data_IF_769133953204
#
_entry.id   IF_769133953204
#
_cell.length_a   1.000
_cell.length_b   1.000
_cell.length_c   1.000
_cell.angle_alpha   90.00
_cell.angle_beta   90.00
_cell.angle_gamma   90.00
#
_symmetry.space_group_name_H-M   'P 1'
#
loop_
_entity.id
_entity.type
_entity.pdbx_description
1 polymer ?
#
# COMPACT_ATOMS: atom_id res chain seq x y z
N UNK A 1 10.37 -16.64 30.41
CA UNK A 1 11.02 -15.56 29.59
C UNK A 1 9.76 -14.53 29.14
N UNK A 2 9.70 -13.05 29.17
CA UNK A 2 8.68 -12.77 28.48
C UNK A 2 9.84 -12.35 27.29
N UNK A 3 8.83 -12.99 25.97
CA UNK A 3 9.53 -12.73 24.96
C UNK A 3 9.34 -11.11 24.44
N UNK A 4 10.18 -10.15 23.84
CA UNK A 4 10.42 -8.66 24.04
C UNK A 4 8.93 -8.85 22.72
N UNK A 5 8.59 -7.87 22.75
CA UNK A 5 7.65 -7.77 21.30
C UNK A 5 8.44 -7.30 19.88
N UNK A 6 8.42 -7.70 18.85
CA UNK A 6 8.94 -7.47 17.87
C UNK A 6 8.93 -6.32 17.03
N UNK A 7 9.21 -5.95 16.37
CA UNK A 7 9.62 -4.53 15.91
C UNK A 7 8.77 -4.63 14.62
N UNK A 8 7.72 -3.42 14.20
CA UNK A 8 6.69 -3.22 13.20
C UNK A 8 7.48 -3.96 11.58
N UNK A 9 7.37 -4.55 11.12
CA UNK A 9 7.79 -4.67 9.99
C UNK A 9 6.78 -4.81 8.71
N UNK A 10 6.77 -4.11 8.07
CA UNK A 10 5.42 -4.08 6.63
C UNK A 10 5.68 -4.85 5.64
N UNK A 11 4.99 -5.23 5.36
CA UNK A 11 5.06 -5.80 3.89
C UNK A 11 5.29 -4.68 2.96
N UNK A 12 6.33 -4.69 2.37
CA UNK A 12 6.97 -3.95 0.67
C UNK A 12 7.40 -4.91 -0.30
N UNK A 13 7.14 -3.78 -1.54
CA UNK A 13 7.61 -4.28 -2.53
C UNK A 13 8.76 -3.13 -2.98
N UNK A 14 9.88 -3.73 -3.65
CA UNK A 14 10.71 -2.90 -4.54
C UNK A 14 10.51 -3.16 -5.90
N UNK A 15 10.12 -1.67 -6.31
CA UNK A 15 9.90 -1.16 -7.87
C UNK A 15 11.15 -0.14 -8.60
N UNK A 16 11.63 -0.73 -9.45
CA UNK A 16 12.61 0.30 -9.97
C UNK A 16 11.50 0.75 -11.19
N UNK A 17 11.31 2.24 -11.48
CA UNK A 17 10.83 2.71 -12.27
C UNK A 17 10.29 4.02 -12.04
N UNK A 18 8.89 4.44 -12.59
CA UNK A 18 8.63 5.87 -12.61
C UNK A 18 7.08 6.00 -12.03
N UNK A 19 7.29 7.31 -11.29
CA UNK A 19 5.63 7.43 -10.50
C UNK A 19 5.14 8.56 -11.63
N UNK A 20 4.35 8.62 -12.74
CA UNK A 20 3.81 9.65 -12.96
C UNK A 20 2.71 10.17 -12.53
N UNK A 21 2.28 11.66 -12.83
CA UNK A 21 1.48 12.55 -12.43
C UNK A 21 0.39 12.79 -13.52
N UNK A 22 -1.32 12.66 -13.32
CA UNK A 22 -2.04 13.32 -14.38
C UNK A 22 -3.10 14.10 -13.46
N UNK A 23 -3.13 15.12 -13.23
CA UNK A 23 -4.06 15.66 -11.94
C UNK A 23 -3.96 15.44 -10.96
N UNK A 24 -4.77 14.87 -9.90
CA UNK A 24 -4.75 14.51 -8.78
C UNK A 24 -4.24 13.18 -9.12
N UNK A 25 -4.77 12.50 -9.88
CA UNK A 25 -4.31 10.64 -9.74
C UNK A 25 -3.03 10.15 -10.37
N UNK A 26 -2.31 9.16 -9.72
CA UNK A 26 -0.90 9.04 -10.30
C UNK A 26 -0.99 7.67 -10.86
N UNK A 27 0.31 7.14 -11.33
CA UNK A 27 0.43 5.29 -11.83
C UNK A 27 1.87 5.40 -11.45
N UNK A 28 2.00 3.88 -11.52
CA UNK A 28 3.30 3.38 -11.69
C UNK A 28 3.67 2.99 -12.91
N UNK A 29 4.75 3.36 -13.51
CA UNK A 29 4.86 3.30 -14.74
C UNK A 29 6.67 2.74 -14.96
N UNK A 30 6.97 2.03 -15.93
CA UNK A 30 8.10 1.26 -16.29
C UNK A 30 9.11 1.81 -17.72
N UNK A 31 8.29 2.96 -18.08
CA UNK A 31 9.24 4.07 -19.10
C UNK A 31 8.21 5.31 -18.87
N UNK A 32 8.89 6.26 -19.17
CA UNK A 32 8.41 7.76 -18.97
C UNK A 32 7.25 8.32 -20.20
N UNK A 33 6.38 8.71 -20.28
CA UNK A 33 5.10 9.24 -20.88
C UNK A 33 5.07 10.76 -21.07
N UNK A 34 4.94 10.85 -22.66
CA UNK A 34 4.63 12.51 -22.78
C UNK A 34 3.80 12.97 -22.22
N UNK A 35 4.00 14.17 -21.77
CA UNK A 35 2.59 15.02 -21.01
C UNK A 35 2.43 14.76 -19.57
N UNK A 36 2.61 14.17 -19.13
CA UNK A 36 2.42 13.52 -17.51
C UNK A 36 4.02 14.10 -17.09
N UNK A 37 3.68 14.43 -15.58
CA UNK A 37 4.74 14.96 -14.92
C UNK A 37 5.64 13.81 -14.08
N UNK A 38 6.58 13.79 -13.68
CA UNK A 38 6.86 12.35 -13.22
C UNK A 38 7.74 13.48 -11.47
N UNK A 39 6.88 12.07 -11.16
CA UNK A 39 7.03 12.92 -9.67
C UNK A 39 8.08 12.30 -9.21
N UNK A 40 8.54 11.14 -9.42
CA UNK A 40 9.53 10.16 -8.95
C UNK A 40 10.01 9.26 -9.34
N UNK A 41 11.54 8.70 -9.80
CA UNK A 41 12.01 7.52 -10.29
C UNK A 41 13.45 6.74 -9.66
N UNK A 42 13.07 5.72 -10.34
CA UNK A 42 14.07 4.84 -9.71
C UNK A 42 14.26 3.91 -8.57
N UNK A 43 15.00 3.47 -7.95
CA UNK A 43 14.50 2.23 -7.13
C UNK A 43 13.42 2.78 -6.12
N UNK A 44 12.18 2.18 -6.16
CA UNK A 44 10.84 2.74 -5.26
C UNK A 44 10.46 1.77 -4.43
N UNK A 45 10.08 2.00 -2.77
CA UNK A 45 9.34 1.28 -2.23
C UNK A 45 8.04 1.41 -2.37
N UNK A 46 7.44 -0.15 -2.40
CA UNK A 46 6.00 0.20 -2.33
C UNK A 46 5.33 -0.61 -1.00
N UNK A 47 4.51 0.24 -0.43
CA UNK A 47 3.85 -0.22 0.74
C UNK A 47 2.20 -0.22 0.26
N UNK A 48 1.61 -1.41 1.03
CA UNK A 48 0.18 -1.69 1.07
C UNK A 48 -0.49 -1.15 2.31
N UNK A 49 -1.68 -0.27 2.06
CA UNK A 49 -2.34 0.01 3.62
C UNK A 49 -3.99 -0.31 3.50
N UNK A 50 -3.69 -0.44 5.07
CA UNK A 50 -5.98 -0.64 4.77
C UNK A 50 -6.43 1.00 5.35
N UNK A 51 -7.13 1.02 4.56
CA UNK A 51 -8.33 2.36 5.11
C UNK A 51 -8.94 2.18 6.57
N UNK A 52 -9.07 3.06 7.10
CA UNK A 52 -9.61 3.44 8.16
C UNK A 52 -11.27 3.20 7.65
N UNK A 53 -12.22 2.78 8.79
CA UNK A 53 -14.15 2.74 9.07
C UNK A 53 -14.02 4.46 8.77
N UNK A 54 -14.77 4.48 8.12
CA UNK A 54 -15.76 6.15 8.47
C UNK A 54 -14.87 7.66 8.16
N UNK A 55 -13.60 7.22 8.00
CA UNK A 55 -12.03 8.41 7.69
C UNK A 55 -11.66 7.72 6.26
N UNK A 56 -12.09 8.33 5.29
CA UNK A 56 -11.43 7.81 3.71
C UNK A 56 -10.16 8.31 3.41
N UNK A 57 -9.70 9.69 3.91
CA UNK A 57 -8.16 10.45 4.08
C UNK A 57 -6.98 8.97 4.78
N UNK A 58 -7.81 8.76 6.16
CA UNK A 58 -6.35 7.80 6.57
C UNK A 58 -6.72 6.34 5.97
N UNK A 59 -5.20 6.01 5.73
CA UNK A 59 -4.83 4.36 5.40
C UNK A 59 -3.75 4.35 6.59
N UNK A 60 -3.40 3.42 7.34
CA UNK A 60 -2.62 2.39 7.77
C UNK A 60 -1.65 1.67 7.35
N UNK A 61 -0.50 1.72 7.13
CA UNK A 61 0.43 0.50 6.94
C UNK A 61 0.59 -0.32 7.60
N UNK A 62 0.37 -1.78 8.01
CA UNK A 62 0.57 -2.37 9.20
C UNK A 62 1.74 -2.71 9.07
N UNK A 63 2.40 -3.01 10.66
CA UNK A 63 3.67 -3.33 10.17
C UNK A 63 3.58 -4.31 11.54
N UNK A 64 2.92 -4.69 12.36
CA UNK A 64 2.72 -5.75 13.59
C UNK A 64 0.97 -5.76 14.21
N UNK A 65 0.82 -7.03 14.21
CA UNK A 65 -0.37 -7.66 14.60
C UNK A 65 -0.47 -8.39 15.80
N UNK A 66 -1.06 -8.06 16.86
CA UNK A 66 -0.98 -8.40 17.89
C UNK A 66 -3.02 -9.37 17.89
N UNK A 67 -2.48 -10.51 18.96
CA UNK A 67 -3.39 -10.97 18.80
C UNK A 67 -4.26 -11.13 19.78
N UNK A 68 -5.43 -11.62 20.33
CA UNK A 68 -5.73 -11.12 21.57
C UNK A 68 -5.63 -12.32 22.38
N UNK A 69 -4.69 -13.51 22.11
CA UNK A 69 -4.19 -14.75 23.07
C UNK A 69 -2.53 -14.31 22.98
N UNK A 70 -2.21 -13.18 22.21
CA UNK A 70 -0.56 -12.45 22.58
C UNK A 70 0.40 -13.35 21.81
N UNK A 71 -0.55 -13.79 20.57
CA UNK A 71 0.24 -14.05 19.29
C UNK A 71 0.58 -12.53 18.63
N UNK A 72 1.88 -12.29 18.46
CA UNK A 72 2.53 -11.24 17.39
C UNK A 72 2.71 -11.86 15.66
N UNK A 73 2.38 -11.43 14.87
CA UNK A 73 2.27 -11.22 13.51
C UNK A 73 3.26 -10.30 12.67
N UNK A 74 3.47 -10.30 12.26
CA UNK A 74 4.58 -9.02 11.63
C UNK A 74 4.84 -9.36 9.89
N UNK A 75 4.96 -8.28 9.32
CA UNK A 75 5.37 -9.27 7.94
C UNK A 75 4.24 -9.79 7.05
N UNK A 76 4.67 -10.85 6.11
CA UNK A 76 3.24 -11.51 4.95
C UNK A 76 2.47 -12.36 6.09
N UNK A 77 3.12 -12.82 7.25
CA UNK A 77 1.86 -13.21 8.23
C UNK A 77 0.37 -12.15 8.76
N UNK A 78 1.33 -11.43 9.46
CA UNK A 78 0.61 -9.73 9.12
C UNK A 78 -0.43 -9.76 8.32
N UNK A 79 -0.26 -9.63 7.00
CA UNK A 79 -0.65 -9.10 5.85
C UNK A 79 -1.70 -10.49 5.48
N UNK A 80 -1.26 -11.86 5.64
CA UNK A 80 -1.99 -12.69 5.33
C UNK A 80 -3.30 -12.89 6.34
N UNK A 81 -3.18 -12.07 8.05
CA UNK A 81 -4.25 -12.62 8.79
C UNK A 81 -5.30 -11.42 8.63
N UNK A 82 -4.82 -10.21 8.12
CA UNK A 82 -5.57 -9.08 7.66
C UNK A 82 -6.46 -9.11 6.62
N UNK A 83 -5.73 -9.55 5.23
CA UNK A 83 -6.63 -9.52 4.44
C UNK A 83 -7.70 -10.54 3.93
N UNK A 84 -6.95 -12.15 4.89
CA UNK A 84 -7.87 -13.32 4.66
C UNK A 84 -8.81 -14.01 5.52
N UNK A 85 -8.45 -13.46 7.06
CA UNK A 85 -8.67 -13.76 8.06
C UNK A 85 -9.35 -12.97 9.62
N UNK A 86 -8.94 -11.62 9.39
CA UNK A 86 -9.33 -9.88 10.11
C UNK A 86 -10.69 -10.59 10.60
N UNK A 87 -11.93 -11.06 9.90
CA UNK A 87 -13.11 -11.03 10.30
C UNK A 87 -13.70 -12.01 11.92
N UNK A 88 -12.67 -12.73 11.86
CA UNK A 88 -12.40 -13.35 13.28
C UNK A 88 -12.32 -12.91 14.38
N UNK A 89 -11.31 -11.77 14.34
CA UNK A 89 -10.34 -11.29 15.55
C UNK A 89 -10.40 -9.80 15.33
N UNK A 90 -12.10 -9.38 15.63
CA UNK A 90 -12.32 -7.68 15.58
C UNK A 90 -11.41 -6.88 16.56
N UNK A 91 -10.99 -7.39 17.79
CA UNK A 91 -10.31 -7.00 18.73
C UNK A 91 -8.54 -6.99 19.08
N UNK A 92 -8.04 -7.69 17.50
CA UNK A 92 -6.66 -7.48 17.26
C UNK A 92 -6.51 -6.27 17.12
N UNK A 93 -5.22 -5.75 17.60
CA UNK A 93 -4.38 -5.01 17.10
C UNK A 93 -3.77 -4.94 15.95
N UNK A 94 -3.39 -3.79 15.69
CA UNK A 94 -2.69 -3.32 13.92
C UNK A 94 -2.08 -2.40 14.40
N UNK A 95 -0.62 -2.39 14.52
CA UNK A 95 -0.12 -1.63 14.96
C UNK A 95 0.76 -0.89 13.55
N UNK A 96 1.44 -0.08 13.04
CA UNK A 96 1.81 0.46 11.90
C UNK A 96 2.41 2.32 11.86
N UNK A 97 1.96 2.67 10.30
CA UNK A 97 2.48 3.59 10.55
C UNK A 97 1.48 4.40 9.26
N UNK A 98 0.46 5.39 9.49
CA UNK A 98 -0.38 6.29 9.01
C UNK A 98 -0.06 6.51 7.49
N UNK A 99 -0.68 6.83 6.63
CA UNK A 99 -0.10 7.72 5.84
C UNK A 99 0.23 8.88 5.86
N UNK A 100 0.09 10.07 6.59
CA UNK A 100 0.70 11.24 7.61
C UNK A 100 1.68 11.26 7.74
N UNK A 101 2.45 9.72 8.04
CA UNK A 101 3.75 9.71 8.91
C UNK A 101 3.72 9.39 10.18
N UNK A 102 2.46 9.10 10.69
CA UNK A 102 2.44 9.15 12.48
C UNK A 102 2.29 7.86 12.69
N UNK A 103 3.11 7.18 13.68
CA UNK A 103 2.58 5.84 14.45
C UNK A 103 1.49 6.14 14.88
N UNK A 104 0.56 4.61 14.70
CA UNK A 104 -0.65 4.39 14.96
C UNK A 104 -0.68 3.26 15.10
N UNK A 105 -1.82 2.42 16.35
CA UNK A 105 -2.33 1.34 16.74
C UNK A 105 -4.15 1.48 16.97
N UNK A 106 -4.48 0.41 16.18
CA UNK A 106 -5.69 0.59 15.70
C UNK A 106 -6.29 -0.95 15.88
N UNK A 107 -7.49 -1.01 16.48
CA UNK A 107 -8.26 -2.35 16.28
C UNK A 107 -8.56 -2.67 14.79
N UNK A 108 -8.63 -3.88 14.26
CA UNK A 108 -9.63 -4.16 13.04
C UNK A 108 -10.46 -4.12 12.90
N UNK A 109 -11.59 -3.95 14.10
CA UNK A 109 -12.89 -3.37 13.75
C UNK A 109 -13.02 -1.93 13.43
N UNK A 110 -11.55 -1.22 13.13
CA UNK A 110 -11.77 0.33 13.10
C UNK A 110 -10.97 0.32 11.34
N UNK A 111 -10.73 -0.48 10.98
CA UNK A 111 -10.22 -0.83 9.81
C UNK A 111 -11.46 -1.41 8.25
N UNK A 112 -11.08 -0.46 7.43
CA UNK A 112 -12.44 -0.99 6.26
C UNK A 112 -11.57 -1.88 5.00
N UNK A 113 -11.79 -3.17 5.80
CA UNK A 113 -11.17 -4.11 5.12
C UNK A 113 -12.47 -4.89 3.63
N UNK A 114 -13.15 -3.85 3.75
CA UNK A 114 -14.17 -4.01 2.57
C UNK A 114 -13.65 -3.14 1.42
N UNK A 115 -13.09 -1.89 1.45
CA UNK A 115 -12.42 -1.21 0.60
C UNK A 115 -11.05 -1.95 0.03
N UNK A 116 -11.26 -1.24 -1.34
CA UNK A 116 -9.57 -1.59 -2.24
C UNK A 116 -8.06 -1.30 -1.17
N UNK A 117 -7.30 -2.34 -1.20
CA UNK A 117 -5.90 -2.01 -0.36
C UNK A 117 -5.65 -0.51 -1.61
N UNK A 118 -5.05 0.34 -0.16
CA UNK A 118 -4.36 1.56 -0.98
C UNK A 118 -3.23 1.40 -0.91
N UNK A 119 -2.66 1.62 -2.24
CA UNK A 119 -1.05 1.46 -2.53
C UNK A 119 -0.26 2.60 -2.56
N UNK A 120 1.33 2.72 -1.51
CA UNK A 120 1.87 3.74 -1.36
C UNK A 120 3.15 4.14 -1.47
N UNK A 121 3.22 4.68 -2.36
CA UNK A 121 5.37 4.50 -3.17
C UNK A 121 6.00 5.52 -1.89
N UNK A 122 6.94 5.11 -1.71
CA UNK A 122 7.93 5.40 -0.62
C UNK A 122 9.65 5.94 -1.68
N UNK A 123 10.29 7.10 -1.10
CA UNK A 123 11.58 7.12 -1.76
C UNK A 123 12.38 6.20 -1.39
N UNK A 124 11.80 5.58 -0.06
CA UNK A 124 13.14 4.09 0.48
C UNK A 124 12.65 4.13 1.54
N UNK A 125 13.11 2.82 2.29
CA UNK A 125 12.57 2.19 3.85
C UNK A 125 12.17 3.01 4.91
N UNK A 126 13.53 4.11 4.94
CA UNK A 126 13.24 5.15 6.23
C UNK A 126 12.13 5.69 5.83
N UNK A 127 11.24 6.20 4.56
CA UNK A 127 10.75 7.39 4.55
C UNK A 127 9.30 6.86 5.45
N UNK A 128 8.41 7.96 6.01
CA UNK A 128 7.37 7.14 6.95
C UNK A 128 6.12 8.39 6.23
N UNK A 129 6.05 9.11 5.16
CA UNK A 129 5.08 9.38 4.16
C UNK A 129 5.53 9.15 3.21
N UNK A 130 4.25 8.80 1.90
CA UNK A 130 4.38 8.24 0.45
C UNK A 130 4.78 9.61 -0.29
N UNK A 131 5.21 9.52 -1.06
CA UNK A 131 5.42 10.38 -2.22
C UNK A 131 3.98 10.47 -3.26
N UNK A 132 3.05 9.46 -3.39
CA UNK A 132 2.25 9.13 -4.08
C UNK A 132 1.09 8.00 -3.51
N UNK A 133 -0.09 7.95 -4.68
CA UNK A 133 -0.79 6.81 -4.47
C UNK A 133 -1.00 6.72 -5.53
N UNK A 134 -0.46 5.85 -6.00
CA UNK A 134 -0.81 5.48 -7.62
C UNK A 134 -2.53 4.80 -7.66
N UNK A 135 -3.13 4.81 -8.68
CA UNK A 135 -4.27 4.18 -8.56
C UNK A 135 -3.96 3.16 -9.97
N UNK A 136 -3.13 3.14 -10.81
CA UNK A 136 -2.71 2.30 -11.93
C UNK A 136 -1.27 2.24 -12.07
N UNK A 137 -1.09 0.91 -12.93
CA UNK A 137 0.06 0.38 -13.53
C UNK A 137 -0.27 1.02 -15.19
N UNK A 138 1.28 1.20 -15.46
CA UNK A 138 1.15 1.64 -17.00
C UNK A 138 2.44 0.57 -17.54
N UNK A 139 2.04 0.01 -18.41
CA UNK A 139 3.41 -0.94 -19.30
C UNK A 139 2.52 -2.12 -19.49
N UNK A 140 3.26 -2.38 -20.91
CA UNK A 140 3.16 -3.53 -21.36
C UNK A 140 2.72 -5.17 -20.93
N UNK A 141 3.52 -5.44 -20.15
CA UNK A 141 3.29 -7.23 -19.44
C UNK A 141 2.99 -6.21 -17.96
N UNK A 142 2.40 -7.43 -17.10
CA UNK A 142 2.44 -7.74 -15.53
C UNK A 142 3.57 -7.85 -15.01
N UNK A 143 4.10 -8.86 -15.79
CA UNK A 143 5.74 -8.96 -14.98
C UNK A 143 6.34 -8.15 -14.96
N UNK A 144 6.32 -6.90 -15.53
CA UNK A 144 7.38 -5.70 -15.33
C UNK A 144 7.58 -4.92 -13.86
N UNK A 145 5.99 -5.59 -13.57
CA UNK A 145 5.70 -5.17 -11.87
C UNK A 145 5.60 -6.29 -10.82
N UNK A 146 5.92 -5.87 -9.68
CA UNK A 146 6.16 -6.82 -8.77
C UNK A 146 4.73 -7.13 -8.78
N UNK A 147 4.21 -8.78 -8.25
CA UNK A 147 3.82 -9.33 -8.11
C UNK A 147 2.09 -9.39 -7.19
N UNK A 148 2.54 -8.69 -6.36
CA UNK A 148 1.46 -8.49 -5.39
C UNK A 148 0.72 -6.68 -6.02
N UNK A 149 1.31 -6.41 -7.02
CA UNK A 149 0.94 -4.80 -7.50
C UNK A 149 -0.23 -5.42 -8.01
N UNK A 150 -0.14 -6.51 -8.94
CA UNK A 150 -1.56 -6.66 -10.00
C UNK A 150 -2.57 -6.84 -9.39
N UNK A 151 -2.58 -7.64 -8.20
CA UNK A 151 -3.74 -7.71 -7.26
C UNK A 151 -4.46 -6.67 -7.19
N UNK A 152 -3.80 -5.10 -6.57
CA UNK A 152 -4.80 -4.21 -6.29
C UNK A 152 -4.91 -3.08 -7.28
N UNK A 153 -4.30 -3.18 -8.21
CA UNK A 153 -3.60 -1.93 -9.56
C UNK A 153 -4.53 -2.46 -10.70
N UNK A 154 -5.04 -1.94 -11.47
CA UNK A 154 -5.36 -2.44 -13.17
C UNK A 154 -4.23 -1.97 -13.75
N UNK A 155 -3.87 -2.82 -14.63
CA UNK A 155 -2.70 -2.44 -15.50
C UNK A 155 -3.27 -2.09 -16.57
N UNK A 156 -2.62 -0.97 -17.18
CA UNK A 156 -2.77 -0.18 -19.12
C UNK A 156 -2.02 -0.62 -19.73
N UNK A 157 -1.84 -0.53 -20.81
CA UNK A 157 -0.89 -0.48 -22.01
C UNK A 157 -0.40 0.79 -22.14
N UNK A 158 -0.48 1.97 -21.76
CA UNK A 158 -0.57 3.01 -22.23
C UNK A 158 -1.43 4.32 -21.57
N UNK A 159 -0.71 5.66 -21.35
CA UNK A 159 -1.82 6.73 -20.45
C UNK A 159 -2.47 6.94 -21.44
N UNK A 160 -2.92 6.97 -22.45
CA UNK A 160 -4.25 7.08 -23.14
C UNK A 160 -5.14 6.33 -22.65
N UNK A 161 -4.94 5.15 -22.75
CA UNK A 161 -6.17 3.96 -21.82
C UNK A 161 -6.46 4.37 -20.64
N UNK A 162 -5.47 4.61 -19.95
CA UNK A 162 -5.78 5.09 -18.50
C UNK A 162 -6.66 6.10 -18.10
N UNK A 163 -6.17 7.59 -19.34
CA UNK A 163 -6.91 8.49 -18.84
C UNK A 163 -8.36 8.63 -19.47
N UNK A 164 -8.54 7.79 -20.92
CA UNK A 164 -10.23 7.37 -20.48
C UNK A 164 -11.31 6.98 -19.58
N UNK A 165 -10.34 5.64 -19.02
CA UNK A 165 -11.24 5.33 -17.93
C UNK A 165 -11.77 6.33 -16.88
N UNK A 166 -10.06 6.89 -16.46
CA UNK A 166 -10.43 7.88 -15.33
C UNK A 166 -11.72 8.80 -15.48
N UNK A 167 -11.89 9.48 -16.62
CA UNK A 167 -13.09 10.39 -17.36
C UNK A 167 -14.19 9.73 -17.12
N UNK A 168 -14.97 8.47 -16.52
CA UNK A 168 -15.89 7.54 -16.97
C UNK A 168 -16.51 7.85 -15.37
#
# INVERSE_FOLDING_TARGET
MSRAIPEPSPVEDLFTGIVLRHGESSALATAPEAGLEIIASGDLIIRYAIRYQGKTHYAIVPGLVVMDYGDLLTGEEAWDFLIKRSNLHPRAEVAGIRNDGADDMVFVKQLDLAQPVEVLVYADRASRTPLARPTALIGTSASDFPQRLSAYLPLYPNVATWQSEAQS
#
